data_IF_423617673643
#
_entry.id   IF_423617673643
#
_cell.length_a   1.000
_cell.length_b   1.000
_cell.length_c   1.000
_cell.angle_alpha   90.00
_cell.angle_beta   90.00
_cell.angle_gamma   90.00
#
_symmetry.space_group_name_H-M   'P 1'
#
loop_
_entity.id
_entity.type
_entity.pdbx_description
1 polymer ?
#
# COMPACT_ATOMS: atom_id res chain seq x y z
N UNK A 1 4.25 -21.78 -22.20
CA UNK A 1 4.81 -20.42 -21.42
C UNK A 1 5.27 -21.52 -20.18
N UNK A 2 6.58 -20.87 -19.95
CA UNK A 2 7.45 -21.35 -18.15
C UNK A 2 6.49 -20.44 -17.74
N UNK A 3 6.58 -21.08 -16.71
CA UNK A 3 5.51 -20.32 -15.04
C UNK A 3 6.64 -19.27 -14.31
N UNK A 4 7.52 -18.75 -14.99
CA UNK A 4 8.52 -18.16 -14.21
C UNK A 4 7.78 -16.77 -12.99
N UNK A 5 7.15 -16.21 -13.27
CA UNK A 5 6.28 -15.33 -12.43
C UNK A 5 4.66 -15.18 -12.41
N UNK A 6 4.37 -15.47 -11.26
CA UNK A 6 3.24 -14.33 -10.94
C UNK A 6 3.07 -13.04 -9.82
N UNK A 7 1.88 -12.68 -9.73
CA UNK A 7 1.86 -11.29 -9.31
C UNK A 7 0.27 -11.74 -8.73
N UNK A 8 0.30 -11.33 -7.36
CA UNK A 8 -1.37 -10.97 -6.37
C UNK A 8 -1.40 -9.64 -6.00
N UNK A 9 -2.32 -9.52 -6.05
CA UNK A 9 -2.73 -7.80 -5.79
C UNK A 9 -3.48 -8.10 -4.56
N UNK A 10 -2.52 -7.52 -3.25
CA UNK A 10 -3.41 -8.01 -1.95
C UNK A 10 -2.83 -9.25 -1.30
N UNK A 11 -2.41 -8.61 -0.30
CA UNK A 11 -1.63 -9.56 1.70
C UNK A 11 -2.68 -9.58 2.46
N UNK A 12 -4.06 -9.66 1.78
CA UNK A 12 -4.82 -10.19 3.06
C UNK A 12 -5.22 -11.29 3.41
N UNK A 13 -5.87 -12.25 3.65
CA UNK A 13 -6.26 -13.56 4.13
C UNK A 13 -6.12 -14.30 2.58
N UNK A 14 -7.04 -13.96 1.68
CA UNK A 14 -7.16 -15.03 0.46
C UNK A 14 -5.99 -14.20 -0.81
N UNK A 15 -5.44 -13.01 -0.73
CA UNK A 15 -4.19 -13.09 -1.64
C UNK A 15 -3.03 -13.79 -0.83
N UNK A 16 -2.81 -14.01 0.38
CA UNK A 16 -1.79 -14.44 1.32
C UNK A 16 -2.05 -16.01 0.81
N UNK A 17 -3.43 -17.04 1.09
CA UNK A 17 -3.53 -18.04 0.48
C UNK A 17 -3.05 -18.41 -0.66
N UNK A 18 -3.73 -17.28 -1.78
CA UNK A 18 -3.58 -17.62 -3.25
C UNK A 18 -1.78 -17.48 -3.77
N UNK A 19 -1.11 -16.77 -3.03
CA UNK A 19 0.45 -16.49 -2.97
C UNK A 19 0.85 -17.80 -2.77
N UNK A 20 0.23 -18.66 -1.67
CA UNK A 20 0.52 -20.11 -1.15
C UNK A 20 0.46 -21.01 -1.88
N UNK A 21 -0.90 -21.02 -2.89
CA UNK A 21 -1.52 -22.09 -3.89
C UNK A 21 -0.25 -21.76 -4.79
N UNK A 22 0.35 -20.49 -5.33
CA UNK A 22 1.00 -20.26 -6.76
C UNK A 22 2.21 -20.49 -6.70
N UNK A 23 3.01 -20.51 -5.32
CA UNK A 23 4.64 -21.06 -5.30
C UNK A 23 4.45 -22.42 -4.92
N UNK A 24 3.52 -23.04 -5.37
CA UNK A 24 3.12 -24.16 -6.42
C UNK A 24 3.34 -24.36 -7.52
N UNK A 25 3.18 -23.68 -8.15
CA UNK A 25 3.62 -23.70 -9.90
C UNK A 25 4.02 -22.05 -10.34
N UNK A 26 4.71 -22.00 -10.12
CA UNK A 26 5.54 -20.21 -10.18
C UNK A 26 6.81 -20.34 -9.82
N UNK A 27 7.66 -19.80 -10.37
CA UNK A 27 9.23 -20.09 -9.62
C UNK A 27 9.38 -18.98 -8.60
N UNK A 28 8.78 -17.39 -9.14
CA UNK A 28 8.77 -16.33 -8.47
C UNK A 28 6.92 -15.92 -8.29
N UNK A 29 6.69 -15.78 -7.14
CA UNK A 29 5.53 -15.19 -6.78
C UNK A 29 5.48 -13.39 -6.02
N UNK A 30 5.27 -12.47 -6.78
CA UNK A 30 5.08 -11.26 -5.94
C UNK A 30 4.03 -11.03 -5.66
N UNK A 31 3.72 -10.57 -4.38
CA UNK A 31 2.29 -10.23 -3.41
C UNK A 31 2.74 -8.98 -3.56
N UNK A 32 1.51 -7.77 -3.90
CA UNK A 32 2.11 -6.58 -3.51
C UNK A 32 0.40 -5.79 -2.92
N UNK A 33 0.91 -5.32 -1.87
CA UNK A 33 -0.30 -4.17 -0.88
C UNK A 33 0.28 -3.03 -0.59
N UNK A 34 -0.41 -2.39 -0.50
CA UNK A 34 -0.12 -0.68 -0.27
C UNK A 34 -0.28 -0.47 1.53
N UNK A 35 -0.28 -1.80 2.37
CA UNK A 35 -0.26 -1.24 3.86
C UNK A 35 1.02 -1.52 4.08
N UNK A 36 1.97 -0.43 4.49
CA UNK A 36 3.36 -1.31 4.98
C UNK A 36 3.22 -1.37 6.01
N UNK A 37 2.26 -1.88 7.10
CA UNK A 37 2.81 -2.34 8.27
C UNK A 37 1.64 -3.37 8.69
N UNK A 38 2.37 -4.77 8.26
CA UNK A 38 1.90 -6.26 8.37
C UNK A 38 1.63 -6.22 10.05
N UNK A 39 0.30 -6.80 10.34
CA UNK A 39 -0.58 -7.45 11.25
C UNK A 39 -1.06 -7.13 12.49
N UNK A 40 -1.25 -5.23 12.26
CA UNK A 40 -2.35 -4.70 13.28
C UNK A 40 -3.96 -4.62 12.41
N UNK A 41 -4.52 -3.87 12.83
CA UNK A 41 -6.06 -3.84 12.34
C UNK A 41 -6.05 -2.90 11.73
N UNK A 42 -6.35 -3.21 9.82
CA UNK A 42 -6.29 -2.68 9.14
C UNK A 42 -7.39 -1.60 8.89
N UNK A 43 -7.29 -0.27 8.61
CA UNK A 43 -8.36 0.43 7.94
C UNK A 43 -9.37 0.42 6.76
N UNK A 44 -8.43 -0.59 5.91
CA UNK A 44 -9.25 -1.03 4.75
C UNK A 44 -9.78 -2.34 4.93
N UNK A 45 -10.25 -3.14 6.65
CA UNK A 45 -10.69 -4.07 6.96
C UNK A 45 -11.19 -3.83 8.38
N UNK A 46 -12.23 -3.10 8.50
CA UNK A 46 -13.07 -2.60 9.22
C UNK A 46 -13.69 -3.81 10.59
N UNK A 47 -13.72 -4.92 9.72
CA UNK A 47 -13.79 -6.19 10.35
C UNK A 47 -13.07 -7.08 11.11
N UNK A 48 -11.66 -6.15 10.88
CA UNK A 48 -11.00 -7.24 11.13
C UNK A 48 -10.92 -7.09 13.01
N UNK A 49 -11.39 -6.41 13.53
CA UNK A 49 -11.48 -5.99 15.24
C UNK A 49 -12.64 -7.26 16.10
N UNK A 50 -13.36 -7.55 14.69
CA UNK A 50 -14.85 -8.86 15.06
C UNK A 50 -13.94 -10.00 15.34
N UNK A 51 -14.43 -11.37 15.80
CA UNK A 51 -14.29 -12.50 15.84
C UNK A 51 -14.56 -12.93 14.14
N UNK A 52 -13.65 -13.51 13.88
CA UNK A 52 -13.62 -14.38 12.92
C UNK A 52 -13.70 -15.97 12.89
N UNK A 53 -14.73 -16.35 12.45
CA UNK A 53 -14.89 -17.74 11.75
C UNK A 53 -14.45 -18.17 10.88
N UNK A 54 -13.61 -19.34 10.91
CA UNK A 54 -12.86 -20.28 9.94
C UNK A 54 -13.29 -21.54 10.10
N UNK A 55 -14.23 -21.63 9.02
CA UNK A 55 -15.18 -22.94 8.64
C UNK A 55 -14.16 -24.24 8.66
N UNK A 56 -14.92 -25.80 9.29
CA UNK A 56 -14.06 -26.64 8.92
C UNK A 56 -13.45 -26.77 7.43
N UNK A 57 -14.53 -26.28 6.73
CA UNK A 57 -13.46 -26.89 5.30
C UNK A 57 -12.54 -26.08 4.93
N UNK A 58 -12.80 -24.40 5.14
CA UNK A 58 -11.86 -23.54 5.22
C UNK A 58 -10.57 -23.95 5.93
N UNK A 59 -11.09 -24.61 7.20
CA UNK A 59 -9.36 -25.05 7.82
C UNK A 59 -9.20 -26.10 7.58
N UNK A 60 -9.76 -27.04 7.04
CA UNK A 60 -8.98 -28.19 5.87
C UNK A 60 -7.95 -27.28 4.78
N UNK A 61 -8.88 -26.46 4.15
CA UNK A 61 -8.17 -25.84 2.74
C UNK A 61 -6.93 -25.43 2.99
N UNK A 62 -6.71 -24.43 4.15
CA UNK A 62 -5.63 -23.66 5.34
C UNK A 62 -4.50 -24.27 5.27
N UNK A 63 -4.83 -26.26 5.72
CA UNK A 63 -4.20 -27.02 6.37
C UNK A 63 -3.35 -27.91 5.00
N UNK A 64 -4.18 -28.10 3.95
CA UNK A 64 -3.84 -28.38 2.67
C UNK A 64 -2.73 -27.75 1.91
N UNK A 65 -3.25 -26.20 1.97
CA UNK A 65 -2.09 -24.95 1.30
C UNK A 65 -0.46 -24.95 2.27
N UNK A 66 -0.79 -25.05 3.80
CA UNK A 66 0.09 -24.73 4.80
C UNK A 66 0.06 -26.52 5.68
N UNK A 67 0.85 -27.20 5.71
CA UNK A 67 0.49 -28.21 6.49
C UNK A 67 1.02 -28.04 7.89
N UNK A 68 -0.28 -27.88 8.99
CA UNK A 68 -0.03 -28.27 10.26
C UNK A 68 -0.40 -26.90 10.48
N UNK A 69 -0.63 -25.77 9.72
CA UNK A 69 -1.16 -24.22 10.20
C UNK A 69 -2.28 -23.96 11.00
N UNK A 70 -3.32 -25.03 10.70
CA UNK A 70 -4.22 -25.19 11.60
C UNK A 70 -3.87 -25.17 13.45
N UNK A 71 -3.25 -25.94 13.50
CA UNK A 71 -2.18 -26.88 14.14
C UNK A 71 -1.46 -25.00 15.75
N UNK A 72 -0.69 -24.79 14.53
CA UNK A 72 0.14 -23.70 14.89
C UNK A 72 -0.69 -22.51 15.34
N UNK A 73 -1.92 -22.34 14.53
CA UNK A 73 -2.85 -20.96 14.97
C UNK A 73 -3.47 -21.55 16.51
N UNK A 74 -3.70 -23.11 16.57
CA UNK A 74 -4.56 -23.56 17.81
C UNK A 74 -3.54 -23.45 19.16
N UNK A 75 -2.47 -23.57 18.73
CA UNK A 75 -1.18 -23.78 19.60
C UNK A 75 -0.90 -21.85 20.48
N UNK A 76 -1.05 -21.24 19.14
CA UNK A 76 -0.78 -19.57 19.52
C UNK A 76 -2.01 -18.95 19.89
N UNK A 77 -3.13 -19.47 20.12
CA UNK A 77 -3.97 -19.10 21.07
C UNK A 77 -5.66 -18.90 20.09
N UNK A 78 -5.56 -19.54 18.71
CA UNK A 78 -6.38 -19.49 18.24
C UNK A 78 -7.97 -20.83 19.39
N UNK A 79 -8.56 -20.45 19.20
CA UNK A 79 -9.88 -21.49 19.70
C UNK A 79 -10.56 -22.43 18.89
N UNK A 80 -10.21 -23.62 18.84
CA UNK A 80 -10.82 -24.36 18.03
C UNK A 80 -12.39 -25.02 18.24
N UNK A 81 -13.68 -24.70 17.91
CA UNK A 81 -14.44 -25.38 18.26
C UNK A 81 -15.53 -26.10 17.52
N UNK A 82 -15.75 -27.13 18.05
CA UNK A 82 -17.14 -27.63 17.53
C UNK A 82 -18.42 -26.98 16.85
N UNK A 83 -18.67 -27.54 15.61
CA UNK A 83 -19.54 -26.32 14.69
C UNK A 83 -21.40 -26.12 15.09
N UNK A 84 -21.55 -27.31 16.21
CA UNK A 84 -23.01 -28.06 16.31
C UNK A 84 -22.91 -28.27 18.24
N UNK A 85 -21.67 -28.45 18.87
CA UNK A 85 -22.04 -28.70 20.45
C UNK A 85 -21.28 -27.57 21.07
N UNK A 86 -20.19 -26.52 20.51
CA UNK A 86 -19.39 -25.55 20.70
C UNK A 86 -20.42 -23.92 20.81
N UNK A 87 -21.68 -24.15 19.92
CA UNK A 87 -21.96 -23.01 19.36
C UNK A 87 -23.80 -23.19 19.71
N UNK A 88 -24.10 -22.22 19.89
CA UNK A 88 -26.16 -21.79 19.91
C UNK A 88 -26.43 -21.68 18.01
N UNK A 89 -26.52 -22.09 17.43
CA UNK A 89 -26.94 -21.81 15.94
C UNK A 89 -28.57 -21.78 16.24
N UNK A 90 -29.32 -20.60 16.02
CA UNK A 90 -30.48 -20.28 16.14
C UNK A 90 -30.88 -19.73 14.01
N UNK A 91 -31.88 -21.07 13.57
CA UNK A 91 -32.26 -21.03 12.10
C UNK A 91 -33.49 -21.22 12.20
N UNK A 92 -34.40 -20.04 11.56
CA UNK A 92 -35.86 -19.72 11.18
C UNK A 92 -36.43 -19.65 13.13
N UNK A 93 -35.77 -19.35 13.59
CA UNK A 93 -36.24 -19.19 15.33
C UNK A 93 -36.18 -20.24 16.25
N UNK A 94 -35.59 -21.61 15.61
CA UNK A 94 -35.35 -22.79 15.83
C UNK A 94 -33.94 -22.84 16.60
N UNK A 95 -33.64 -23.44 17.45
CA UNK A 95 -31.92 -23.60 17.80
C UNK A 95 -32.01 -24.94 17.68
N UNK A 96 -30.73 -25.06 16.97
CA UNK A 96 -29.97 -26.74 15.77
C UNK A 96 -29.94 -27.42 16.94
N UNK A 97 -29.88 -29.03 17.01
CA UNK A 97 -29.17 -29.51 17.81
C UNK A 97 -28.12 -29.41 18.05
N UNK A 98 -27.64 -29.17 19.59
CA UNK A 98 -26.34 -29.33 19.76
C UNK A 98 -25.57 -30.86 20.15
N UNK A 99 -24.56 -31.53 19.26
CA UNK A 99 -24.27 -32.34 19.12
C UNK A 99 -22.90 -32.25 18.40
N UNK A 100 -21.88 -33.26 18.93
CA UNK A 100 -20.63 -33.25 18.46
C UNK A 100 -20.89 -33.53 17.22
N UNK A 101 -20.05 -32.82 16.06
CA UNK A 101 -20.01 -33.58 14.93
C UNK A 101 -18.60 -33.99 14.35
N UNK A 102 -17.35 -33.50 15.42
CA UNK A 102 -16.04 -33.63 14.89
C UNK A 102 -15.66 -32.24 14.11
N UNK A 103 -15.87 -31.69 13.90
CA UNK A 103 -15.78 -30.40 12.42
C UNK A 103 -15.65 -29.42 13.10
N UNK A 104 -14.58 -28.72 13.58
CA UNK A 104 -13.88 -27.83 14.43
C UNK A 104 -13.80 -26.65 13.41
N UNK A 105 -14.42 -25.43 13.69
CA UNK A 105 -13.78 -24.39 13.04
C UNK A 105 -12.71 -23.44 13.99
N UNK A 106 -11.98 -22.67 13.14
CA UNK A 106 -11.00 -22.06 14.16
C UNK A 106 -11.39 -20.58 14.08
N UNK A 107 -11.10 -19.98 15.61
CA UNK A 107 -11.48 -18.72 15.93
C UNK A 107 -10.34 -17.92 16.43
N UNK A 108 -10.36 -16.88 15.43
CA UNK A 108 -9.40 -15.37 15.96
C UNK A 108 -9.71 -14.51 15.44
N UNK A 109 -8.58 -13.86 15.50
CA UNK A 109 -8.59 -12.05 14.89
C UNK A 109 -8.47 -12.20 13.25
N UNK A 110 -8.76 -11.45 12.25
CA UNK A 110 -8.30 -11.21 11.04
C UNK A 110 -6.96 -11.26 11.06
N UNK A 111 -5.98 -10.39 11.35
CA UNK A 111 -5.04 -9.80 11.60
C UNK A 111 -3.87 -11.19 12.17
N UNK A 112 -4.51 -12.02 13.67
CA UNK A 112 -3.87 -13.18 14.02
C UNK A 112 -3.91 -14.28 12.37
N UNK A 113 -4.70 -14.47 11.97
CA UNK A 113 -4.33 -15.42 10.49
C UNK A 113 -3.95 -14.99 9.63
N UNK A 114 -3.95 -13.89 9.24
CA UNK A 114 -2.69 -13.38 8.23
C UNK A 114 -1.54 -13.21 9.08
N UNK A 115 -1.37 -13.21 10.02
CA UNK A 115 0.06 -13.29 10.43
C UNK A 115 0.90 -14.53 10.58
N UNK A 116 -0.03 -15.79 10.80
CA UNK A 116 0.81 -17.30 10.53
C UNK A 116 0.82 -17.22 9.29
N UNK A 117 -0.19 -17.01 8.37
CA UNK A 117 0.00 -17.10 6.59
C UNK A 117 1.50 -16.40 5.98
N UNK A 118 1.43 -15.12 6.46
CA UNK A 118 2.67 -14.37 6.16
C UNK A 118 3.91 -15.09 6.74
N UNK A 119 4.09 -15.74 8.33
CA UNK A 119 5.23 -16.37 8.58
C UNK A 119 5.60 -17.38 8.21
N UNK A 120 4.37 -18.52 7.21
CA UNK A 120 4.87 -19.53 6.78
C UNK A 120 5.19 -18.92 4.85
N UNK A 121 4.61 -18.09 4.50
CA UNK A 121 5.25 -17.44 3.10
C UNK A 121 6.02 -16.65 3.26
N UNK A 122 6.75 -16.01 3.72
CA UNK A 122 8.29 -15.47 3.91
C UNK A 122 9.43 -16.57 4.09
N UNK A 123 8.58 -17.68 4.71
CA UNK A 123 9.48 -18.43 4.76
C UNK A 123 9.74 -19.53 3.47
N UNK A 124 9.37 -19.09 2.71
CA UNK A 124 9.26 -20.21 1.19
C UNK A 124 10.04 -19.29 0.12
N UNK A 125 10.83 -20.36 -0.21
CA UNK A 125 11.88 -19.67 -1.32
C UNK A 125 10.73 -19.03 -2.79
N UNK A 126 11.19 -18.23 -3.31
CA UNK A 126 10.27 -17.49 -4.69
C UNK A 126 8.95 -16.65 -4.19
N UNK A 127 9.07 -16.36 -3.42
CA UNK A 127 8.14 -15.17 -2.75
C UNK A 127 8.63 -14.22 -2.33
N UNK A 128 7.92 -13.12 -3.27
CA UNK A 128 8.38 -11.36 -2.86
C UNK A 128 6.82 -10.57 -2.42
N UNK A 129 7.71 -10.14 -1.21
CA UNK A 129 6.35 -9.23 -0.42
C UNK A 129 6.72 -7.92 -0.50
N UNK A 130 5.74 -6.81 -1.59
CA UNK A 130 6.15 -5.55 -1.90
C UNK A 130 4.91 -5.10 -1.02
N UNK A 131 5.35 -4.20 -0.22
CA UNK A 131 4.50 -3.70 0.97
C UNK A 131 4.38 -1.96 1.02
N UNK A 132 3.11 -1.23 0.98
CA UNK A 132 3.76 0.00 1.00
C UNK A 132 3.56 0.52 -0.57
N UNK A 133 3.26 -0.13 -1.12
CA UNK A 133 2.87 -0.12 -2.80
C UNK A 133 1.79 -0.31 -3.64
N UNK A 134 1.35 0.62 -4.21
CA UNK A 134 -0.27 0.32 -4.81
C UNK A 134 0.23 0.57 -6.27
N UNK A 135 -1.13 -0.58 -6.56
CA UNK A 135 -1.32 -0.96 -8.26
C UNK A 135 -2.05 0.00 -8.49
N UNK A 136 -0.97 0.75 -9.78
CA UNK A 136 -1.88 1.89 -10.20
C UNK A 136 -2.00 1.75 -11.98
N UNK A 137 -1.38 0.56 -12.46
CA UNK A 137 -2.59 0.22 -13.62
C UNK A 137 -2.00 -1.32 -13.67
N UNK A 138 -2.72 -2.09 -15.18
CA UNK A 138 -2.58 -2.78 -15.45
C UNK A 138 -1.41 -2.72 -16.73
N UNK A 139 -0.64 -4.20 -17.18
CA UNK A 139 0.57 -3.98 -18.19
C UNK A 139 -0.11 -5.31 -18.80
N UNK A 140 -0.21 -4.48 -20.36
CA UNK A 140 -1.29 -5.58 -21.06
C UNK A 140 -2.29 -4.78 -22.43
N UNK A 141 -2.46 -5.68 -23.32
CA UNK A 141 -3.34 -5.42 -24.49
C UNK A 141 -4.94 -5.60 -23.79
N UNK A 142 -5.36 -5.68 -24.97
CA UNK A 142 -7.44 -6.02 -24.50
C UNK A 142 -6.91 -7.21 -24.82
N UNK A 143 -6.43 -8.50 -25.02
CA UNK A 143 -6.76 -9.70 -24.81
C UNK A 143 -5.58 -10.57 -23.44
N UNK A 144 -4.79 -9.63 -23.35
CA UNK A 144 -3.70 -10.05 -22.01
C UNK A 144 -3.23 -9.23 -21.37
N UNK A 145 -3.37 -9.40 -19.88
CA UNK A 145 -2.37 -9.03 -18.79
C UNK A 145 -0.94 -9.48 -18.56
N UNK A 146 -0.08 -9.09 -18.84
CA UNK A 146 1.49 -9.35 -18.72
C UNK A 146 2.19 -9.00 -17.53
N UNK A 147 1.08 -7.57 -17.07
CA UNK A 147 2.06 -7.49 -15.74
C UNK A 147 1.70 -6.25 -14.92
N UNK A 148 1.78 -5.76 -13.86
CA UNK A 148 0.98 -4.36 -13.26
C UNK A 148 1.98 -3.25 -13.06
N UNK A 149 1.53 -2.31 -13.07
CA UNK A 149 2.55 -1.10 -12.40
C UNK A 149 1.97 -1.07 -11.18
N UNK A 150 3.28 -0.88 -10.65
CA UNK A 150 2.82 -0.23 -9.19
C UNK A 150 3.88 1.06 -8.85
N UNK A 151 3.07 1.82 -7.76
CA UNK A 151 3.81 2.75 -7.13
C UNK A 151 4.19 3.03 -5.95
N UNK A 152 5.31 2.95 -5.23
CA UNK A 152 5.80 3.20 -3.85
C UNK A 152 5.58 4.56 -2.84
N UNK A 153 3.94 4.53 -2.24
CA UNK A 153 3.65 5.75 -2.02
C UNK A 153 4.47 6.17 -1.14
N UNK A 154 4.62 5.33 -0.03
CA UNK A 154 5.92 5.64 1.17
C UNK A 154 7.01 6.44 0.90
N UNK A 155 7.41 5.59 -0.46
CA UNK A 155 8.95 5.97 -1.00
C UNK A 155 8.93 7.08 -1.14
N UNK A 156 7.93 7.33 -1.91
CA UNK A 156 7.60 9.04 -2.78
C UNK A 156 7.47 10.03 -2.06
N UNK A 157 6.50 9.59 -0.85
CA UNK A 157 6.42 10.71 0.05
C UNK A 157 8.16 11.06 1.02
N UNK A 158 8.30 10.32 1.14
CA UNK A 158 10.01 9.88 2.33
C UNK A 158 11.10 10.41 0.86
N UNK A 159 11.21 10.21 -0.32
CA UNK A 159 12.08 10.79 -1.41
C UNK A 159 11.93 12.35 -1.81
N UNK A 160 11.03 12.76 -2.15
CA UNK A 160 10.22 14.07 -1.99
C UNK A 160 10.73 14.99 -0.91
N UNK A 161 10.19 14.09 0.23
CA UNK A 161 10.51 15.22 1.62
C UNK A 161 12.18 15.33 1.97
N UNK A 162 13.12 13.95 1.48
CA UNK A 162 14.17 14.20 1.65
C UNK A 162 15.11 15.27 0.76
N UNK A 163 14.81 15.05 -0.37
CA UNK A 163 15.21 16.20 -1.38
C UNK A 163 14.46 17.71 -0.91
N UNK A 164 13.32 17.77 -0.67
CA UNK A 164 12.96 19.07 -0.63
C UNK A 164 13.84 19.46 0.75
N UNK A 165 14.69 18.82 2.13
CA UNK A 165 15.31 18.64 3.05
C UNK A 165 16.91 19.39 2.68
N UNK A 166 17.44 18.66 1.59
CA UNK A 166 18.67 18.57 1.24
C UNK A 166 18.83 19.84 0.79
N UNK A 167 17.89 20.29 -0.58
CA UNK A 167 17.89 21.57 -1.08
C UNK A 167 17.95 22.58 -0.24
N UNK A 168 17.12 22.60 0.83
CA UNK A 168 16.63 23.93 1.95
C UNK A 168 18.30 23.85 2.36
N UNK A 169 18.75 22.85 2.89
CA UNK A 169 20.03 22.86 3.47
C UNK A 169 20.96 23.14 2.34
N UNK A 170 21.26 23.09 1.39
CA UNK A 170 21.76 23.56 0.78
C UNK A 170 21.88 25.32 0.09
N UNK A 171 20.64 25.98 0.43
CA UNK A 171 20.29 27.17 0.26
C UNK A 171 20.74 27.43 1.80
N UNK A 172 20.57 27.20 2.68
CA UNK A 172 20.91 27.76 4.05
C UNK A 172 22.44 27.69 4.20
N UNK A 173 23.32 27.07 3.77
CA UNK A 173 24.42 26.62 3.81
C UNK A 173 25.16 27.94 2.55
N UNK A 174 24.58 28.46 1.85
CA UNK A 174 25.04 29.50 1.31
C UNK A 174 24.76 30.88 1.79
N UNK A 175 23.37 31.01 2.80
CA UNK A 175 23.22 32.11 3.48
C UNK A 175 23.94 32.21 4.99
N UNK A 176 24.16 31.26 5.20
CA UNK A 176 25.21 31.33 6.42
C UNK A 176 26.58 31.88 6.10
N UNK A 177 26.72 31.67 4.97
CA UNK A 177 28.44 32.77 4.65
C UNK A 177 27.67 33.68 3.75
N UNK A 178 26.51 34.13 4.16
CA UNK A 178 26.50 35.53 3.63
C UNK A 178 26.35 35.56 2.37
N UNK A 179 26.26 34.78 1.43
CA UNK A 179 25.83 34.43 0.03
C UNK A 179 24.34 34.65 0.00
N UNK A 180 24.03 35.35 -1.47
CA UNK A 180 22.73 34.93 -2.18
C UNK A 180 22.67 33.59 -3.02
N UNK A 181 21.89 33.25 -3.28
CA UNK A 181 20.94 32.01 -3.62
C UNK A 181 21.56 31.57 -4.91
N UNK A 182 22.36 30.98 -5.50
CA UNK A 182 22.39 31.01 -7.02
C UNK A 182 21.53 30.70 -7.77
N UNK A 183 21.59 31.07 -9.14
CA UNK A 183 20.64 30.82 -9.99
C UNK A 183 20.23 29.45 -9.70
N UNK A 184 21.19 28.23 -10.30
CA UNK A 184 20.74 26.68 -9.99
C UNK A 184 20.30 26.79 -8.82
N UNK A 185 20.47 27.08 -7.30
CA UNK A 185 19.88 27.24 -6.36
C UNK A 185 18.22 27.64 -6.11
N UNK A 186 18.39 28.21 -7.06
CA UNK A 186 16.96 28.95 -6.73
C UNK A 186 16.21 28.47 -8.08
N UNK A 187 16.81 27.55 -8.94
CA UNK A 187 16.41 26.62 -10.25
C UNK A 187 15.52 25.21 -9.38
N UNK A 188 16.48 24.85 -8.26
CA UNK A 188 16.61 23.69 -7.44
C UNK A 188 15.17 23.90 -6.40
N UNK A 189 15.35 24.98 -5.96
CA UNK A 189 13.69 25.35 -4.99
C UNK A 189 12.58 25.35 -5.33
N UNK A 190 12.16 25.49 -7.06
CA UNK A 190 11.11 25.75 -7.62
C UNK A 190 10.90 24.19 -8.10
N UNK A 191 11.92 23.46 -8.74
CA UNK A 191 11.51 22.49 -8.71
C UNK A 191 11.50 21.52 -7.84
N UNK A 192 12.16 21.08 -6.72
CA UNK A 192 11.51 20.63 -5.17
C UNK A 192 10.50 20.78 -5.35
N UNK A 193 10.30 22.52 -4.88
CA UNK A 193 8.54 22.61 -4.71
C UNK A 193 7.72 22.03 -5.33
N UNK A 194 7.59 22.09 -6.71
CA UNK A 194 6.71 21.79 -7.47
C UNK A 194 6.88 20.06 -7.73
N UNK A 195 8.05 19.33 -7.55
CA UNK A 195 7.80 18.12 -6.92
C UNK A 195 7.35 17.32 -6.09
N UNK A 196 7.85 18.11 -4.93
CA UNK A 196 7.09 17.62 -3.82
C UNK A 196 5.46 18.17 -3.69
N UNK A 197 4.87 18.97 -4.47
CA UNK A 197 3.41 19.11 -4.53
C UNK A 197 2.54 17.96 -5.27
N UNK A 198 3.50 18.23 -6.70
CA UNK A 198 3.00 16.63 -6.99
C UNK A 198 3.00 15.71 -6.78
N UNK A 199 4.03 15.05 -6.29
CA UNK A 199 4.02 13.52 -5.34
C UNK A 199 2.81 13.78 -4.27
N UNK A 200 2.91 14.61 -3.11
CA UNK A 200 1.96 14.54 -2.09
C UNK A 200 0.45 14.62 -2.71
N UNK A 201 -0.03 15.84 -3.98
CA UNK A 201 -1.05 15.24 -4.40
C UNK A 201 -1.61 14.25 -4.77
N UNK A 202 -0.13 13.17 -5.42
CA UNK A 202 -1.03 11.86 -6.04
C UNK A 202 -0.93 11.20 -5.09
N UNK A 203 -0.27 10.88 -4.03
CA UNK A 203 0.06 10.03 -2.85
C UNK A 203 -1.79 10.66 -2.00
N UNK A 204 -1.78 11.81 -1.98
CA UNK A 204 -3.54 12.14 -1.65
C UNK A 204 -5.06 11.65 -1.99
N UNK A 205 -4.56 11.67 -4.01
CA UNK A 205 -5.33 11.27 -4.47
C UNK A 205 -5.57 9.50 -4.48
N UNK A 206 -4.50 8.92 -4.32
CA UNK A 206 -4.22 7.66 -3.89
C UNK A 206 -5.31 7.43 -2.63
N UNK A 207 -4.77 7.59 -1.54
CA UNK A 207 -5.34 7.91 -0.25
C UNK A 207 -6.94 8.17 -0.31
N UNK A 208 -7.54 9.42 -0.92
CA UNK A 208 -8.86 9.60 -0.89
C UNK A 208 -9.48 8.61 -2.00
N UNK A 209 -8.88 7.98 -3.20
CA UNK A 209 -9.66 6.99 -3.70
C UNK A 209 -10.15 5.73 -2.79
N UNK A 210 -8.96 5.07 -2.44
CA UNK A 210 -9.32 3.60 -1.34
C UNK A 210 -10.44 3.78 -0.51
N UNK A 211 -10.17 5.35 0.37
CA UNK A 211 -10.95 5.22 1.56
C UNK A 211 -12.63 5.40 1.03
N UNK A 212 -12.91 5.25 -0.48
CA UNK A 212 -14.22 4.79 -0.77
C UNK A 212 -15.18 5.99 -0.29
N UNK A 213 -16.54 5.12 0.58
CA UNK A 213 -17.34 5.66 1.38
C UNK A 213 -16.90 6.43 2.44
N UNK A 214 -16.12 6.28 3.16
CA UNK A 214 -15.75 6.98 4.26
C UNK A 214 -14.56 8.20 3.59
N UNK A 215 -14.30 8.34 2.44
CA UNK A 215 -14.19 9.88 1.81
C UNK A 215 -15.68 10.55 1.34
N UNK A 216 -16.84 10.17 1.20
CA UNK A 216 -17.94 10.78 1.10
C UNK A 216 -18.24 11.40 2.65
N UNK A 217 -17.75 11.14 3.59
CA UNK A 217 -18.32 11.61 4.88
C UNK A 217 -17.37 12.82 5.13
N UNK A 218 -17.37 13.85 5.36
CA UNK A 218 -16.80 15.05 5.98
C UNK A 218 -15.62 14.45 6.96
N UNK A 219 -14.35 14.44 6.84
CA UNK A 219 -13.43 14.35 7.45
C UNK A 219 -11.95 14.60 7.44
N UNK A 220 -10.99 13.89 8.15
CA UNK A 220 -9.43 14.07 7.78
C UNK A 220 -9.18 14.11 6.30
N UNK A 221 -9.33 12.90 5.54
CA UNK A 221 -8.99 12.46 4.18
C UNK A 221 -9.82 13.23 3.02
N UNK A 222 -11.09 13.89 3.48
CA UNK A 222 -11.82 14.58 2.26
C UNK A 222 -11.20 15.88 2.39
N UNK A 223 -10.84 16.59 3.86
CA UNK A 223 -10.02 17.63 4.24
C UNK A 223 -8.71 17.55 3.57
N UNK A 224 -7.99 17.12 3.81
CA UNK A 224 -6.41 16.75 3.21
C UNK A 224 -7.01 16.55 1.53
N UNK A 225 -7.53 15.84 1.05
CA UNK A 225 -7.25 15.73 -0.86
C UNK A 225 -7.78 17.41 -0.67
N UNK A 226 -8.89 17.89 -0.54
CA UNK A 226 -9.25 19.74 -0.99
C UNK A 226 -8.05 20.33 -0.81
N UNK A 227 -7.02 19.84 0.48
CA UNK A 227 -6.40 21.07 1.02
C UNK A 227 -4.90 20.81 -0.10
N UNK A 228 -4.80 19.87 -0.75
CA UNK A 228 -3.34 19.23 -1.63
C UNK A 228 -4.01 19.73 -2.44
N UNK A 229 -5.36 19.47 -3.21
CA UNK A 229 -5.71 19.59 -4.54
C UNK A 229 -5.50 21.66 -4.62
N UNK A 230 -5.78 22.35 -3.48
CA UNK A 230 -5.80 24.05 -3.58
C UNK A 230 -4.14 24.49 -3.98
N UNK A 231 -3.04 23.57 -3.15
CA UNK A 231 -1.86 23.91 -2.95
C UNK A 231 -1.83 23.31 -4.36
N UNK A 232 -1.67 22.20 -4.98
CA UNK A 232 -1.08 22.05 -6.42
C UNK A 232 -1.99 22.63 -7.15
N UNK A 233 -2.80 23.72 -7.18
CA UNK A 233 -3.08 24.97 -7.88
C UNK A 233 -2.79 26.16 -7.90
N UNK A 234 -1.41 26.45 -7.44
CA UNK A 234 -0.91 27.59 -6.85
C UNK A 234 0.17 27.57 -7.96
N UNK A 235 0.26 29.17 -8.00
CA UNK A 235 1.15 29.20 -9.29
C UNK A 235 2.84 28.93 -9.53
N UNK A 236 3.01 28.68 -8.29
CA UNK A 236 4.46 28.50 -8.28
C UNK A 236 4.97 26.87 -8.26
N UNK A 237 3.75 26.24 -8.60
CA UNK A 237 3.33 25.30 -8.91
C UNK A 237 2.84 24.57 -10.08
N UNK A 238 2.62 25.68 -11.10
CA UNK A 238 2.30 25.31 -12.17
C UNK A 238 3.39 24.77 -13.25
N UNK A 239 3.04 24.34 -14.58
CA UNK A 239 3.60 24.24 -15.45
C UNK A 239 4.47 25.31 -15.97
N UNK A 240 4.34 26.34 -16.03
CA UNK A 240 5.15 27.63 -16.65
C UNK A 240 6.55 27.18 -15.79
N UNK A 241 6.16 27.16 -14.15
CA UNK A 241 7.65 27.18 -13.38
C UNK A 241 8.55 25.77 -13.67
N UNK A 242 8.11 24.60 -14.05
CA UNK A 242 8.79 23.48 -14.44
C UNK A 242 9.73 23.76 -15.81
N UNK A 243 8.73 24.90 -16.49
CA UNK A 243 9.16 24.84 -17.78
C UNK A 243 10.47 25.48 -18.11
N UNK A 244 10.76 26.84 -17.06
CA UNK A 244 11.73 27.50 -16.96
C UNK A 244 12.66 26.97 -15.93
N UNK A 245 12.57 25.97 -15.17
CA UNK A 245 13.56 25.28 -14.13
C UNK A 245 14.22 24.66 -15.40
N UNK A 246 13.31 24.07 -16.47
CA UNK A 246 13.53 22.87 -17.76
C UNK A 246 14.75 23.69 -18.49
N UNK A 247 14.73 25.00 -19.12
CA UNK A 247 15.70 25.79 -19.90
C UNK A 247 16.67 26.45 -18.94
N UNK A 248 16.87 26.32 -17.60
CA UNK A 248 18.26 26.60 -16.83
C UNK A 248 19.02 25.39 -16.77
N UNK A 249 17.98 24.18 -16.44
CA UNK A 249 18.77 22.80 -16.53
C UNK A 249 19.48 21.95 -17.92
N UNK A 250 18.83 22.52 -19.01
CA UNK A 250 19.53 21.77 -20.13
C UNK A 250 20.14 23.25 -20.62
N UNK A 251 20.78 23.98 -19.91
CA UNK A 251 21.51 25.36 -20.47
C UNK A 251 21.54 25.94 -21.73
N UNK A 252 20.40 25.79 -22.07
CA UNK A 252 19.50 26.69 -22.91
C UNK A 252 19.79 28.35 -23.18
N UNK A 253 19.96 28.54 -21.74
CA UNK A 253 19.95 29.63 -21.00
C UNK A 253 21.14 30.54 -20.22
N UNK A 254 22.32 30.45 -20.32
CA UNK A 254 23.64 30.21 -19.42
C UNK A 254 23.56 31.41 -18.42
N UNK A 255 23.24 32.60 -19.13
CA UNK A 255 23.56 33.78 -18.28
C UNK A 255 21.85 34.41 -17.76
N UNK A 256 21.25 33.13 -17.61
CA UNK A 256 19.25 33.63 -17.00
C UNK A 256 19.81 34.10 -15.66
N UNK A 257 18.50 34.82 -15.32
CA UNK A 257 18.46 34.64 -13.80
C UNK A 257 17.05 34.77 -13.22
N UNK A 258 16.47 34.22 -12.20
CA UNK A 258 15.10 34.20 -11.73
C UNK A 258 14.80 35.27 -11.41
N UNK A 259 13.84 36.15 -12.31
CA UNK A 259 12.91 37.49 -11.58
C UNK A 259 11.74 36.50 -11.32
N UNK A 260 11.28 36.73 -10.02
CA UNK A 260 9.88 36.06 -9.22
C UNK A 260 9.78 34.79 -9.47
N UNK A 261 8.76 34.69 -10.41
CA UNK A 261 8.42 33.33 -11.14
C UNK A 261 8.65 33.08 -12.83
N UNK A 262 9.73 33.81 -13.52
CA UNK A 262 10.27 33.90 -14.65
C UNK A 262 11.51 33.85 -14.70
N UNK A 263 12.00 33.03 -15.92
CA UNK A 263 13.58 32.81 -15.96
C UNK A 263 14.12 34.02 -17.06
N UNK A 264 14.79 35.14 -16.90
CA UNK A 264 15.01 35.90 -17.73
C UNK A 264 16.50 36.01 -17.82
#
# INVERSE_FOLDING_TARGET
MTNENAVVLGAGFAGLLTAGVLTKFYQQVTVVDWDPVPGQYRRGVPQGRHAHNLLPAGARVVDEVFPGLVAEMSADGAVLADVLSDYRFYLGGKELPRVPVGAHSVHATRPFYERHLRRRLVAQDGLRLVLGADVVGLIGDDRRITGVRILPQEAGLRAARAWANDVWQDVEQSLDQGELPSTEQDTLIRLVLNHTTSTVYEVGRTVHRWAGSAAIRRGPVDRFLRDLGTGAQHITSSPVVLQNCGKWLSGAQPDARWSFLDLT
#
